data_IF_317280535138
#
_entry.id   IF_317280535138
#
_cell.length_a   1.000
_cell.length_b   1.000
_cell.length_c   1.000
_cell.angle_alpha   90.00
_cell.angle_beta   90.00
_cell.angle_gamma   90.00
#
_symmetry.space_group_name_H-M   'P 1'
#
loop_
_entity.id
_entity.type
_entity.pdbx_description
1 polymer ?
#
# COMPACT_ATOMS: atom_id res chain seq x y z
N UNK A 1 8.76 -1.01 -3.08
CA UNK A 1 7.81 0.37 -2.51
C UNK A 1 7.60 0.88 -4.54
N UNK A 2 6.49 1.46 -4.45
CA UNK A 2 6.26 2.29 -5.73
C UNK A 2 7.02 3.44 -5.58
N UNK A 3 6.94 4.34 -6.95
CA UNK A 3 7.95 5.11 -7.16
C UNK A 3 7.50 6.69 -6.22
N UNK A 4 6.12 6.76 -6.32
CA UNK A 4 5.53 7.63 -5.58
C UNK A 4 5.76 8.16 -4.46
N UNK A 5 5.44 6.72 -3.58
CA UNK A 5 6.00 6.23 -2.37
C UNK A 5 7.07 6.62 -1.74
N UNK A 6 8.32 6.69 -2.80
CA UNK A 6 9.65 6.47 -2.32
C UNK A 6 9.88 8.14 -2.31
N UNK A 7 9.86 8.74 -3.66
CA UNK A 7 9.69 10.28 -3.69
C UNK A 7 9.37 10.85 -2.44
N UNK A 8 8.14 10.86 -2.19
CA UNK A 8 7.56 11.20 -1.03
C UNK A 8 8.41 10.82 0.17
N UNK A 9 8.88 9.88 0.54
CA UNK A 9 10.13 9.03 1.54
C UNK A 9 11.26 10.34 1.88
N UNK A 10 11.93 10.52 0.32
CA UNK A 10 12.84 10.84 0.49
C UNK A 10 12.79 12.25 0.67
N UNK A 11 11.47 12.93 0.39
CA UNK A 11 11.49 14.77 0.66
C UNK A 11 10.31 14.65 2.06
N UNK A 12 9.95 14.10 2.50
CA UNK A 12 8.79 14.32 3.36
C UNK A 12 8.31 13.49 4.28
N UNK A 13 8.97 12.73 5.65
CA UNK A 13 8.10 11.67 6.04
C UNK A 13 6.67 11.53 6.09
N UNK A 14 6.49 12.78 6.69
CA UNK A 14 4.78 13.28 7.08
C UNK A 14 3.90 12.91 5.88
N UNK A 15 4.04 13.44 4.62
CA UNK A 15 3.46 13.29 3.53
C UNK A 15 3.28 11.55 3.08
N UNK A 16 4.78 10.89 3.04
CA UNK A 16 4.69 9.59 2.82
C UNK A 16 3.76 8.73 3.69
N UNK A 17 3.67 9.22 4.70
CA UNK A 17 2.84 8.29 5.85
C UNK A 17 1.62 8.49 5.42
N UNK A 18 0.79 9.90 5.53
CA UNK A 18 -0.16 10.15 4.88
C UNK A 18 -0.52 9.04 3.29
N UNK A 19 0.05 9.34 2.53
CA UNK A 19 -0.18 8.34 1.34
C UNK A 19 -0.01 7.09 1.69
N UNK A 20 1.00 6.55 2.50
CA UNK A 20 0.53 5.03 2.84
C UNK A 20 -0.64 4.08 3.46
N UNK A 21 -1.38 5.85 4.15
CA UNK A 21 -2.64 5.35 4.96
C UNK A 21 -3.78 5.19 3.79
N UNK A 22 -3.71 6.18 2.89
CA UNK A 22 -4.59 6.44 1.85
C UNK A 22 -4.62 5.05 1.27
N UNK A 23 -3.12 4.00 0.86
CA UNK A 23 -3.61 2.81 0.13
C UNK A 23 -4.05 2.10 1.45
N UNK A 24 -3.80 2.21 2.17
CA UNK A 24 -4.53 1.47 3.22
C UNK A 24 -5.89 1.64 2.94
N UNK A 25 -6.60 2.70 2.68
CA UNK A 25 -7.84 2.58 3.00
C UNK A 25 -8.34 2.30 2.05
N UNK A 26 -7.96 2.21 0.73
CA UNK A 26 -8.07 1.51 -0.22
C UNK A 26 -7.74 0.25 -0.09
N UNK A 27 -7.35 -0.33 -0.08
CA UNK A 27 -7.21 -2.00 0.34
C UNK A 27 -8.10 -1.95 1.37
N UNK A 28 -8.76 -1.85 2.24
CA UNK A 28 -10.18 -1.61 3.19
C UNK A 28 -11.36 -1.86 2.34
N UNK A 29 -11.36 -0.44 1.60
CA UNK A 29 -12.56 -0.61 1.36
C UNK A 29 -12.64 -1.58 0.22
N UNK A 30 -11.46 -2.40 -0.29
CA UNK A 30 -11.87 -3.69 -1.17
C UNK A 30 -11.93 -5.00 -0.33
N UNK A 31 -11.65 -4.75 0.98
CA UNK A 31 -11.80 -6.27 2.03
C UNK A 31 -10.72 -6.58 2.07
N UNK A 32 -9.56 -6.07 1.88
CA UNK A 32 -8.46 -6.75 1.97
C UNK A 32 -8.12 -8.27 1.12
N UNK A 33 -9.06 -8.00 0.24
CA UNK A 33 -8.95 -8.94 -0.61
C UNK A 33 -8.22 -8.50 -2.14
N UNK A 34 -7.19 -9.55 -2.78
CA UNK A 34 -6.41 -9.51 -3.85
C UNK A 34 -6.92 -9.51 -4.90
N UNK A 35 -8.03 -10.08 -4.74
CA UNK A 35 -8.61 -10.75 -5.85
C UNK A 35 -9.95 -9.24 -6.40
N UNK A 36 -10.32 -7.97 -5.08
CA UNK A 36 -10.94 -6.95 -5.26
C UNK A 36 -9.80 -5.85 -5.75
N UNK A 37 -9.01 -6.25 -5.23
CA UNK A 37 -7.67 -5.01 -5.40
C UNK A 37 -7.38 -5.39 -6.90
N UNK A 38 -7.61 -6.30 -7.48
CA UNK A 38 -7.14 -6.56 -9.11
C UNK A 38 -7.96 -6.00 -10.13
N UNK A 39 -9.25 -6.44 -9.56
CA UNK A 39 -10.78 -6.18 -10.70
C UNK A 39 -10.60 -4.33 -10.02
N UNK A 40 -10.77 -3.85 -9.47
CA UNK A 40 -11.04 -2.35 -9.14
C UNK A 40 -9.74 -1.59 -9.40
N UNK A 41 -8.93 -1.62 -8.81
CA UNK A 41 -7.49 -1.00 -8.60
C UNK A 41 -6.71 -1.25 -9.70
N UNK A 42 -6.21 -2.22 -9.85
CA UNK A 42 -4.93 -3.09 -10.53
C UNK A 42 -5.37 -2.72 -12.09
N UNK A 43 -6.43 -3.30 -12.53
CA UNK A 43 -6.77 -3.40 -13.89
C UNK A 43 -7.00 -1.96 -14.42
N UNK A 44 -7.22 -1.26 -13.78
CA UNK A 44 -6.99 0.73 -14.08
C UNK A 44 -5.91 1.19 -14.78
N UNK A 45 -4.66 0.44 -13.94
CA UNK A 45 -3.30 0.38 -14.21
C UNK A 45 -2.95 0.14 -15.98
N UNK A 46 -2.01 0.81 -16.87
CA UNK A 46 -1.56 0.39 -17.80
C UNK A 46 -0.58 -1.26 -17.48
N UNK A 47 -0.97 -2.06 -18.81
CA UNK A 47 -0.33 -3.35 -18.85
C UNK A 47 0.66 -3.52 -18.28
N UNK A 48 1.73 -2.91 -18.41
CA UNK A 48 3.09 -2.52 -18.21
C UNK A 48 3.34 -2.84 -16.64
N UNK A 49 2.70 -2.08 -15.80
CA UNK A 49 2.55 -1.27 -14.44
C UNK A 49 1.90 -2.69 -14.20
N UNK A 50 1.10 -3.59 -14.02
CA UNK A 50 0.14 -4.32 -13.12
C UNK A 50 0.85 -5.16 -12.51
N UNK A 51 2.13 -5.72 -13.06
CA UNK A 51 2.95 -6.90 -12.05
C UNK A 51 3.48 -6.08 -10.95
N UNK A 52 3.88 -4.83 -11.13
CA UNK A 52 4.38 -4.50 -10.00
C UNK A 52 3.48 -3.69 -8.85
N UNK A 53 2.07 -3.58 -9.31
CA UNK A 53 1.15 -2.75 -8.88
C UNK A 53 0.44 -4.18 -7.91
N UNK A 54 0.23 -5.39 -8.67
CA UNK A 54 -0.03 -6.43 -7.63
C UNK A 54 1.42 -7.16 -6.88
N UNK A 55 2.02 -6.72 -6.54
CA UNK A 55 3.45 -7.26 -6.00
C UNK A 55 2.97 -6.01 -4.92
N UNK A 56 3.33 -5.07 -4.62
CA UNK A 56 2.75 -3.73 -3.91
C UNK A 56 1.56 -3.99 -2.96
N UNK A 57 0.49 -3.92 -3.90
CA UNK A 57 -0.85 -4.29 -2.74
C UNK A 57 -1.15 -5.63 -2.09
N UNK A 58 0.11 -6.86 -2.46
CA UNK A 58 -0.06 -7.80 -1.62
C UNK A 58 0.96 -8.24 -0.50
N UNK A 59 2.41 -7.06 -0.86
CA UNK A 59 2.74 -6.97 0.35
C UNK A 59 2.07 -5.87 1.57
N UNK A 60 1.47 -4.69 1.48
CA UNK A 60 0.51 -4.44 2.40
C UNK A 60 -0.44 -4.88 2.76
N UNK A 61 -0.98 -6.05 1.79
CA UNK A 61 -2.25 -6.83 2.64
C UNK A 61 -1.91 -7.52 3.77
N UNK A 62 -0.81 -8.03 2.99
CA UNK A 62 0.30 -8.84 4.44
C UNK A 62 0.98 -8.44 5.58
N UNK A 63 1.13 -6.92 5.18
CA UNK A 63 1.57 -6.45 6.42
C UNK A 63 0.60 -6.10 7.52
N UNK A 64 -0.57 -5.64 7.03
CA UNK A 64 -1.50 -5.56 7.52
C UNK A 64 -2.21 -6.51 8.13
N UNK A 65 -2.36 -7.80 7.65
CA UNK A 65 -2.73 -8.98 8.42
C UNK A 65 -1.93 -9.37 9.36
N UNK A 66 -0.32 -9.21 8.93
CA UNK A 66 0.89 -9.52 10.60
C UNK A 66 -0.06 -8.38 11.38
N UNK A 67 0.48 -7.40 11.29
CA UNK A 67 0.25 -6.74 12.34
C UNK A 67 -1.44 -5.91 13.17
N UNK A 68 -2.45 -7.00 12.30
CA UNK A 68 -3.73 -6.79 12.60
C UNK A 68 -4.42 -5.77 12.51
N UNK A 69 -4.13 -4.41 11.59
CA UNK A 69 -4.47 -3.54 11.02
C UNK A 69 -5.58 -3.63 9.91
N UNK A 70 -5.79 -4.75 9.93
CA UNK A 70 -7.15 -5.44 8.31
C UNK A 70 -7.95 -4.08 8.14
N UNK A 71 -8.65 -4.03 10.02
CA UNK A 71 -9.93 -2.82 10.17
C UNK A 71 -9.66 -1.93 10.35
N UNK A 72 -8.64 -1.78 11.17
CA UNK A 72 -8.36 -0.07 12.03
C UNK A 72 -7.03 -0.02 12.03
N UNK A 73 -6.78 0.97 12.49
CA UNK A 73 -4.98 1.01 12.88
C UNK A 73 -4.13 1.21 11.61
N UNK A 74 -2.79 1.48 11.68
CA UNK A 74 -2.04 1.70 10.59
C UNK A 74 -0.48 0.78 10.97
N UNK A 75 0.05 0.17 10.17
CA UNK A 75 1.13 -0.95 10.65
C UNK A 75 2.33 -0.45 11.02
N UNK A 76 2.95 -0.45 12.41
CA UNK A 76 4.18 0.43 12.45
C UNK A 76 5.23 0.26 11.69
N UNK A 77 5.07 -0.82 11.25
CA UNK A 77 6.24 -1.18 10.29
C UNK A 77 6.09 -0.45 8.81
N UNK A 78 5.66 0.73 9.09
CA UNK A 78 6.05 1.74 7.86
C UNK A 78 7.15 2.78 8.37
N UNK A 79 7.27 2.64 10.03
CA UNK A 79 8.48 3.68 10.68
C UNK A 79 9.80 3.01 9.79
N UNK A 80 9.99 1.40 9.97
CA UNK A 80 11.31 0.66 9.45
C UNK A 80 10.80 1.01 7.95
N UNK A 81 10.28 1.05 6.82
CA UNK A 81 9.97 1.08 5.59
C UNK A 81 10.96 2.49 5.34
N UNK A 82 10.34 3.41 6.45
CA UNK A 82 10.87 5.06 6.24
C UNK A 82 12.27 5.12 6.21
N UNK A 83 12.74 4.33 7.25
CA UNK A 83 14.27 4.64 7.62
C UNK A 83 15.28 3.69 6.89
N UNK A 84 16.13 4.63 6.27
CA UNK A 84 17.47 3.86 5.36
C UNK A 84 17.85 2.65 6.33
#
# INVERSE_FOLDING_TARGET
>A
MNQIAQQLKEKNIAEYLIYMWQEEDLIRANHCEPEEMEANVIARYPEEQRPAMREWYTNLITMMGEEGVREKGHPVSYTHLTLP
#
